data_IF_094228647790
#
_entry.id   IF_094228647790
#
_cell.length_a   1.000
_cell.length_b   1.000
_cell.length_c   1.000
_cell.angle_alpha   90.00
_cell.angle_beta   90.00
_cell.angle_gamma   90.00
#
_symmetry.space_group_name_H-M   'P 1'
#
loop_
_entity.id
_entity.type
_entity.pdbx_description
1 polymer ?
#
# COMPACT_ATOMS: atom_id res chain seq x y z
N UNK A 1 -0.48 -55.30 -3.77
CA UNK A 1 -0.12 -53.99 -4.66
C UNK A 1 -0.85 -54.53 -5.86
N UNK A 2 -2.03 -53.70 -5.28
CA UNK A 2 -2.92 -53.77 -6.60
C UNK A 2 -3.66 -51.90 -6.44
N UNK A 3 -3.87 -51.95 -7.97
CA UNK A 3 -4.28 -50.43 -8.23
C UNK A 3 -5.53 -50.60 -8.35
N UNK A 4 -6.25 -49.22 -7.86
CA UNK A 4 -7.74 -49.13 -7.25
C UNK A 4 -7.53 -48.13 -8.46
N UNK A 5 -9.01 -48.34 -9.38
CA UNK A 5 -9.24 -47.40 -10.43
C UNK A 5 -9.88 -46.06 -10.06
N UNK A 6 -10.22 -45.06 -10.56
CA UNK A 6 -10.75 -43.94 -9.67
C UNK A 6 -12.60 -44.36 -10.66
N UNK A 7 -13.31 -44.83 -9.57
CA UNK A 7 -14.57 -44.29 -10.09
C UNK A 7 -15.46 -43.23 -10.31
N UNK A 8 -15.68 -43.48 -12.06
CA UNK A 8 -16.36 -42.38 -12.37
C UNK A 8 -17.39 -42.75 -12.01
N UNK A 9 -17.92 -41.46 -11.56
CA UNK A 9 -18.61 -40.69 -11.01
C UNK A 9 -19.61 -40.10 -12.07
N UNK A 10 -21.45 -40.51 -13.00
CA UNK A 10 -22.04 -40.71 -13.37
C UNK A 10 -22.70 -39.37 -12.78
N UNK A 11 -22.76 -38.30 -13.88
CA UNK A 11 -23.17 -37.30 -13.50
C UNK A 11 -24.89 -37.31 -14.16
N UNK A 12 -25.98 -37.49 -13.18
CA UNK A 12 -27.04 -37.70 -13.28
C UNK A 12 -27.83 -36.66 -13.64
N UNK A 13 -28.56 -36.30 -14.09
CA UNK A 13 -29.70 -34.81 -14.70
C UNK A 13 -30.84 -34.28 -13.60
N UNK A 14 -30.64 -34.53 -12.24
CA UNK A 14 -32.09 -34.55 -11.58
C UNK A 14 -31.50 -33.13 -10.61
N UNK A 15 -30.09 -33.00 -10.45
CA UNK A 15 -29.79 -31.83 -9.65
C UNK A 15 -29.56 -30.14 -9.75
N UNK A 16 -29.98 -30.28 -11.15
CA UNK A 16 -30.06 -28.65 -11.80
C UNK A 16 -30.60 -27.34 -10.92
N UNK A 17 -30.99 -27.48 -9.94
CA UNK A 17 -31.17 -26.35 -9.32
C UNK A 17 -30.68 -26.82 -7.40
N UNK A 18 -30.69 -27.70 -6.78
CA UNK A 18 -29.96 -27.73 -5.84
C UNK A 18 -28.75 -28.19 -5.49
N UNK A 19 -27.94 -28.69 -6.90
CA UNK A 19 -26.42 -28.27 -7.02
C UNK A 19 -26.21 -27.28 -7.81
N UNK A 20 -26.69 -26.20 -8.19
CA UNK A 20 -26.81 -24.84 -8.83
C UNK A 20 -26.75 -23.88 -7.50
N UNK A 21 -27.46 -24.24 -6.62
CA UNK A 21 -28.10 -23.55 -5.01
C UNK A 21 -26.85 -24.14 -4.33
N UNK A 22 -25.89 -25.76 -4.15
CA UNK A 22 -24.68 -25.66 -3.16
C UNK A 22 -23.46 -25.05 -4.18
N UNK A 23 -23.92 -24.69 -5.44
CA UNK A 23 -22.47 -23.91 -6.13
C UNK A 23 -22.57 -22.93 -5.84
N UNK A 24 -23.45 -22.18 -5.84
CA UNK A 24 -24.04 -20.13 -5.63
C UNK A 24 -23.55 -20.37 -3.85
N UNK A 25 -24.38 -20.83 -3.25
CA UNK A 25 -24.15 -20.73 -1.82
C UNK A 25 -22.73 -21.72 -1.06
N UNK A 26 -22.03 -22.29 -1.69
CA UNK A 26 -21.06 -22.86 -1.71
C UNK A 26 -19.77 -21.89 -0.91
N UNK A 27 -19.91 -20.47 -1.95
CA UNK A 27 -19.46 -19.88 -1.62
C UNK A 27 -19.22 -18.81 -0.51
N UNK A 28 -20.43 -18.89 -0.31
CA UNK A 28 -21.39 -18.29 1.20
C UNK A 28 -21.25 -19.78 2.47
N UNK A 29 -21.09 -20.44 2.22
CA UNK A 29 -20.65 -21.43 3.44
C UNK A 29 -20.08 -21.35 4.80
N UNK A 30 -20.46 -21.05 5.72
CA UNK A 30 -18.77 -20.94 6.89
C UNK A 30 -17.98 -22.36 6.86
N UNK A 31 -17.89 -22.81 6.12
CA UNK A 31 -16.61 -23.67 5.80
C UNK A 31 -15.74 -23.09 4.86
N UNK A 32 -15.86 -22.27 3.50
CA UNK A 32 -15.49 -21.34 3.01
C UNK A 32 -14.68 -20.47 3.92
N UNK A 33 -15.43 -19.52 4.26
CA UNK A 33 -15.04 -18.96 5.17
C UNK A 33 -14.21 -19.56 6.36
N UNK A 34 -14.28 -20.24 7.43
CA UNK A 34 -13.30 -21.16 8.31
C UNK A 34 -12.06 -21.43 7.59
N UNK A 35 -12.16 -21.58 6.25
CA UNK A 35 -11.08 -22.60 5.68
C UNK A 35 -10.20 -20.69 5.05
N UNK A 36 -10.62 -19.88 4.81
CA UNK A 36 -10.02 -18.27 4.71
C UNK A 36 -9.80 -17.98 5.53
N UNK A 37 -10.63 -17.73 6.81
CA UNK A 37 -10.41 -17.26 8.28
C UNK A 37 -9.02 -18.14 8.89
N UNK A 38 -9.12 -19.29 8.48
CA UNK A 38 -8.16 -20.06 9.26
C UNK A 38 -6.46 -19.74 8.34
N UNK A 39 -6.46 -19.81 7.36
CA UNK A 39 -5.28 -19.26 6.15
C UNK A 39 -4.63 -17.98 6.55
N UNK A 40 -5.89 -17.05 7.07
CA UNK A 40 -5.65 -15.53 7.15
C UNK A 40 -5.21 -15.17 8.37
N UNK A 41 -6.01 -15.47 9.44
CA UNK A 41 -5.78 -15.45 10.75
C UNK A 41 -5.86 -16.56 11.86
N UNK A 42 -4.36 -16.77 12.21
CA UNK A 42 -3.69 -18.28 12.76
C UNK A 42 -4.37 -18.36 13.75
N UNK A 43 -4.87 -19.45 13.90
CA UNK A 43 -5.59 -20.14 15.34
C UNK A 43 -4.58 -19.22 16.66
N UNK A 44 -6.03 -19.30 18.28
CA UNK A 44 -5.66 -18.58 18.62
C UNK A 44 -4.38 -19.64 19.84
N UNK A 45 -4.26 -20.69 19.12
CA UNK A 45 -3.32 -21.55 19.47
C UNK A 45 -2.33 -21.24 18.55
N UNK A 46 -1.59 -21.38 17.14
CA UNK A 46 -1.09 -20.80 16.67
C UNK A 46 -0.46 -19.28 16.83
N UNK A 47 -1.38 -18.42 17.44
CA UNK A 47 -0.97 -17.32 17.79
C UNK A 47 0.29 -17.57 19.39
N UNK A 48 -0.58 -17.96 19.81
CA UNK A 48 0.13 -18.72 21.21
C UNK A 48 1.40 -19.08 21.11
N UNK A 49 1.90 -20.01 20.37
CA UNK A 49 2.74 -20.28 19.99
C UNK A 49 3.98 -19.40 19.37
N UNK A 50 3.60 -18.64 18.38
CA UNK A 50 4.14 -18.09 18.15
C UNK A 50 5.26 -16.77 19.30
N UNK A 51 4.05 -16.52 19.73
CA UNK A 51 3.91 -15.09 21.50
C UNK A 51 4.93 -16.19 22.98
N UNK A 52 4.67 -17.48 22.91
CA UNK A 52 5.45 -18.90 24.32
C UNK A 52 6.50 -18.63 23.36
N UNK A 53 7.58 -17.93 23.76
CA UNK A 53 9.01 -17.57 22.80
C UNK A 53 10.06 -18.91 23.65
N UNK A 54 9.84 -18.93 25.02
CA UNK A 54 10.26 -19.70 25.87
C UNK A 54 9.64 -21.62 26.14
N UNK A 55 8.53 -21.40 25.42
CA UNK A 55 7.81 -22.36 25.36
C UNK A 55 7.34 -23.53 26.52
N UNK A 56 6.72 -22.38 27.46
CA UNK A 56 6.73 -22.46 28.62
C UNK A 56 4.98 -23.00 29.19
N UNK A 57 4.06 -22.68 27.93
CA UNK A 57 2.89 -22.77 27.65
C UNK A 57 2.20 -21.75 28.54
N UNK A 58 2.34 -20.78 28.97
CA UNK A 58 1.77 -19.38 29.50
C UNK A 58 2.25 -18.33 28.56
N UNK A 59 2.31 -16.88 28.23
CA UNK A 59 2.64 -16.13 27.78
C UNK A 59 2.39 -14.64 28.90
N UNK A 60 3.99 -14.62 29.03
CA UNK A 60 4.77 -13.63 29.99
C UNK A 60 4.11 -11.91 29.55
N UNK A 61 4.07 -10.91 30.13
CA UNK A 61 4.11 -9.40 29.78
C UNK A 61 4.86 -9.05 28.81
N UNK A 62 6.36 -9.62 29.16
CA UNK A 62 7.39 -9.63 28.69
C UNK A 62 7.36 -10.10 27.11
N UNK A 63 7.17 -11.32 26.83
CA UNK A 63 6.81 -11.73 25.48
C UNK A 63 5.74 -11.37 24.76
N UNK A 64 4.56 -10.69 25.44
CA UNK A 64 2.92 -10.27 24.63
C UNK A 64 3.68 -8.74 24.31
N UNK A 65 4.76 -8.17 24.68
CA UNK A 65 4.74 -6.43 24.60
C UNK A 65 6.32 -7.05 23.49
N UNK A 66 7.24 -8.14 23.36
CA UNK A 66 8.05 -8.53 22.16
C UNK A 66 7.35 -8.60 20.73
N UNK A 67 6.25 -9.31 21.16
CA UNK A 67 5.27 -9.46 20.00
C UNK A 67 4.41 -8.69 19.41
N UNK A 68 4.00 -7.72 20.35
CA UNK A 68 3.36 -6.53 19.52
C UNK A 68 4.48 -5.51 19.28
N UNK A 69 5.57 -5.31 19.77
CA UNK A 69 6.86 -4.61 19.05
C UNK A 69 7.17 -4.94 17.93
N UNK A 70 7.14 -5.74 17.35
CA UNK A 70 7.75 -6.21 16.07
C UNK A 70 7.13 -5.60 15.03
N UNK A 71 8.26 -5.32 13.64
CA UNK A 71 8.40 -4.74 12.97
C UNK A 71 6.85 -3.85 11.93
N UNK A 72 6.68 -3.16 11.59
CA UNK A 72 5.62 -2.68 10.92
C UNK A 72 5.43 -3.40 10.07
N UNK A 73 5.57 -4.34 9.28
CA UNK A 73 5.48 -5.36 8.71
C UNK A 73 3.88 -5.72 9.13
N UNK A 74 3.54 -5.54 10.62
CA UNK A 74 1.91 -6.03 11.27
C UNK A 74 0.88 -4.96 10.46
N UNK A 75 1.43 -3.80 10.65
CA UNK A 75 0.26 -3.17 9.70
C UNK A 75 0.08 -2.68 8.40
N UNK A 76 1.71 -2.83 7.44
CA UNK A 76 1.29 -2.74 5.99
C UNK A 76 0.50 -4.35 5.94
N UNK A 77 1.21 -5.66 6.51
CA UNK A 77 0.98 -6.82 6.22
C UNK A 77 -1.18 -7.15 6.14
N UNK A 78 -1.71 -6.07 7.66
CA UNK A 78 -2.84 -6.33 7.95
C UNK A 78 -3.15 -5.50 6.97
N UNK A 79 -2.87 -4.11 6.72
CA UNK A 79 -3.46 -3.20 5.77
C UNK A 79 -3.78 -4.02 3.84
N UNK A 80 -2.53 -4.69 3.99
CA UNK A 80 -2.70 -5.74 2.72
C UNK A 80 -3.64 -6.71 2.79
N UNK A 81 -3.41 -7.64 3.70
CA UNK A 81 -4.35 -8.63 3.95
C UNK A 81 -5.84 -8.04 3.87
N UNK A 82 -6.40 -6.76 4.42
CA UNK A 82 -7.73 -6.67 4.69
C UNK A 82 -7.87 -5.89 3.33
N UNK A 83 -6.81 -5.38 2.65
CA UNK A 83 -6.91 -4.69 0.84
C UNK A 83 -6.97 -6.02 0.03
N UNK A 84 -6.01 -6.98 0.23
CA UNK A 84 -6.59 -8.45 -0.58
C UNK A 84 -8.10 -9.17 0.05
N UNK A 85 -8.29 -9.10 1.23
CA UNK A 85 -9.79 -9.88 1.59
C UNK A 85 -10.49 -8.90 1.30
N UNK A 86 -10.88 -7.75 1.01
CA UNK A 86 -11.68 -6.56 0.20
C UNK A 86 -11.71 -6.88 -0.82
N UNK A 87 -10.56 -6.94 -1.38
CA UNK A 87 -10.38 -7.37 -2.84
C UNK A 87 -11.21 -8.83 -3.30
N UNK A 88 -10.87 -9.64 -2.60
CA UNK A 88 -11.18 -10.75 -3.07
C UNK A 88 -12.91 -10.88 -2.74
N UNK A 89 -13.32 -10.11 -2.05
CA UNK A 89 -14.68 -10.09 -1.84
C UNK A 89 -15.77 -8.62 -2.79
N UNK A 90 -14.47 -8.41 -3.33
CA UNK A 90 -15.29 -7.10 -4.20
C UNK A 90 -14.75 -7.37 -5.91
N UNK A 91 -13.62 -8.08 -5.65
CA UNK A 91 -12.95 -8.60 -7.21
C UNK A 91 -14.02 -9.77 -7.84
N UNK A 92 -14.75 -10.44 -7.19
CA UNK A 92 -15.65 -11.68 -7.40
C UNK A 92 -16.95 -10.54 -8.01
N UNK A 93 -17.32 -9.53 -7.70
CA UNK A 93 -18.13 -8.14 -8.24
C UNK A 93 -17.24 -7.77 -9.57
N UNK A 94 -16.57 -8.06 -9.91
CA UNK A 94 -15.71 -7.47 -10.98
C UNK A 94 -15.04 -8.76 -12.02
N UNK A 95 -15.65 -9.54 -11.95
CA UNK A 95 -15.39 -10.76 -13.06
C UNK A 95 -16.40 -10.37 -14.18
N UNK A 96 -15.83 -10.98 -15.22
CA UNK A 96 -16.56 -10.73 -16.51
C UNK A 96 -18.00 -11.27 -16.81
N UNK A 97 -18.19 -11.73 -15.62
CA UNK A 97 -19.87 -12.51 -15.11
C UNK A 97 -20.88 -11.09 -14.95
N UNK A 98 -20.51 -9.89 -14.15
CA UNK A 98 -21.09 -8.42 -14.33
C UNK A 98 -21.21 -8.27 -16.01
N UNK A 99 -19.88 -8.10 -16.37
CA UNK A 99 -19.98 -7.68 -17.63
C UNK A 99 -20.88 -8.45 -18.61
N UNK A 100 -20.97 -9.71 -18.42
CA UNK A 100 -22.08 -10.61 -18.68
C UNK A 100 -23.11 -10.28 -18.29
N UNK A 101 -23.82 -9.82 -17.15
CA UNK A 101 -25.24 -9.36 -16.54
C UNK A 101 -25.18 -8.43 -16.53
N UNK A 102 -24.60 -7.18 -16.93
CA UNK A 102 -25.03 -5.66 -17.37
C UNK A 102 -25.05 -6.34 -18.82
N UNK A 103 -24.64 -6.78 -19.63
CA UNK A 103 -24.47 -7.12 -21.00
C UNK A 103 -26.12 -7.64 -21.25
N UNK A 104 -26.45 -8.52 -20.19
CA UNK A 104 -27.61 -9.78 -20.25
C UNK A 104 -29.01 -8.51 -20.05
N UNK A 105 -28.47 -7.49 -18.49
CA UNK A 105 -30.04 -6.63 -18.50
C UNK A 105 -29.63 -5.77 -19.42
N UNK A 106 -28.96 -4.59 -19.70
CA UNK A 106 -28.57 -3.39 -20.69
C UNK A 106 -28.18 -3.58 -22.05
N UNK A 107 -27.05 -4.68 -22.21
CA UNK A 107 -26.76 -4.82 -23.43
C UNK A 107 -27.75 -5.36 -24.42
N UNK A 108 -28.72 -6.33 -23.81
CA UNK A 108 -29.97 -7.00 -24.54
C UNK A 108 -30.94 -5.82 -25.11
N UNK A 109 -31.44 -5.00 -24.29
CA UNK A 109 -31.99 -3.70 -24.43
C UNK A 109 -31.19 -2.48 -25.31
N UNK A 110 -30.27 -2.89 -25.49
CA UNK A 110 -29.41 -1.62 -26.39
C UNK A 110 -28.63 -2.14 -27.48
N UNK A 111 -28.63 -3.66 -27.44
CA UNK A 111 -28.71 -4.14 -29.17
C UNK A 111 -30.08 -4.33 -29.57
N UNK A 112 -31.43 -4.55 -28.94
CA UNK A 112 -32.87 -4.31 -29.32
C UNK A 112 -33.22 -2.85 -29.92
N UNK A 113 -32.89 -1.40 -28.53
CA UNK A 113 -32.29 -0.14 -29.09
C UNK A 113 -32.14 -0.08 -30.36
N UNK A 114 -30.80 -0.60 -30.89
CA UNK A 114 -29.72 -0.59 -31.82
C UNK A 114 -30.35 -1.51 -32.99
N UNK A 115 -31.32 -2.32 -32.68
CA UNK A 115 -31.78 -3.43 -33.92
C UNK A 115 -32.55 -2.87 -34.58
N UNK A 116 -33.82 -2.03 -33.43
CA UNK A 116 -34.91 -1.03 -33.79
C UNK A 116 -34.45 -0.12 -34.45
N UNK A 117 -33.40 0.79 -34.39
CA UNK A 117 -33.16 1.70 -35.60
C UNK A 117 -32.49 1.29 -37.03
N UNK A 118 -31.81 0.03 -36.71
CA UNK A 118 -31.16 -0.73 -37.90
C UNK A 118 -32.21 -1.53 -38.52
N UNK A 119 -34.35 -1.66 -37.95
CA UNK A 119 -35.43 -1.99 -38.68
C UNK A 119 -35.63 -0.51 -39.71
N UNK A 120 -35.13 0.08 -40.85
CA UNK A 120 -36.16 0.47 -41.38
C UNK A 120 -37.28 -0.10 -42.48
N UNK A 121 -37.74 -0.82 -42.31
CA UNK A 121 -38.16 -1.27 -43.45
C UNK A 121 -40.28 -1.76 -43.03
N UNK A 122 -41.04 -1.64 -42.27
CA UNK A 122 -41.89 -2.72 -41.63
C UNK A 122 -43.12 -1.74 -41.39
N UNK A 123 -42.88 0.07 -41.48
CA UNK A 123 -44.21 0.61 -41.28
C UNK A 123 -44.09 2.03 -41.63
N UNK A 124 -44.58 2.62 -42.63
CA UNK A 124 -44.06 3.80 -42.86
C UNK A 124 -45.01 5.00 -42.41
N UNK A 125 -45.75 4.14 -41.12
CA UNK A 125 -46.68 5.67 -40.78
C UNK A 125 -46.27 6.09 -39.22
N UNK A 126 -45.22 5.64 -38.95
CA UNK A 126 -45.00 6.01 -37.35
C UNK A 126 -44.05 7.27 -37.40
N UNK A 127 -44.43 8.61 -37.22
CA UNK A 127 -43.22 9.90 -37.00
C UNK A 127 -41.67 9.07 -36.45
N UNK A 128 -40.88 9.68 -37.15
CA UNK A 128 -39.52 9.08 -36.62
C UNK A 128 -38.93 10.08 -35.32
N UNK A 129 -39.81 11.44 -34.56
CA UNK A 129 -39.51 12.19 -33.94
C UNK A 129 -39.88 11.00 -32.89
N UNK A 130 -40.74 9.97 -32.79
CA UNK A 130 -41.10 9.18 -31.55
C UNK A 130 -40.10 8.23 -30.81
N UNK A 131 -39.04 7.60 -31.72
CA UNK A 131 -38.05 7.00 -31.15
C UNK A 131 -36.67 7.59 -30.89
N UNK A 132 -36.43 8.94 -30.67
CA UNK A 132 -35.42 9.21 -30.58
C UNK A 132 -35.34 9.64 -29.14
N UNK A 133 -36.52 10.09 -28.78
CA UNK A 133 -36.27 10.30 -27.18
C UNK A 133 -36.13 8.98 -26.13
N UNK A 134 -37.39 7.74 -26.14
CA UNK A 134 -36.88 7.00 -25.85
C UNK A 134 -35.33 6.22 -25.32
N UNK A 135 -34.54 6.50 -26.72
CA UNK A 135 -32.84 5.83 -26.92
C UNK A 135 -32.47 6.97 -26.19
N UNK A 136 -32.35 7.92 -26.17
CA UNK A 136 -31.54 9.01 -25.69
C UNK A 136 -32.41 8.98 -24.09
N UNK A 137 -33.50 8.57 -23.09
CA UNK A 137 -34.08 8.58 -21.75
C UNK A 137 -32.98 7.04 -21.37
N UNK A 138 -33.61 6.13 -22.28
CA UNK A 138 -32.27 5.09 -21.58
C UNK A 138 -31.02 5.02 -21.75
N UNK A 139 -30.23 5.88 -22.72
CA UNK A 139 -28.79 6.44 -22.58
C UNK A 139 -28.46 7.28 -21.45
N UNK A 140 -29.48 8.08 -21.11
CA UNK A 140 -28.91 9.34 -20.17
C UNK A 140 -29.21 8.11 -18.54
N UNK A 141 -30.47 7.58 -18.52
CA UNK A 141 -30.65 6.48 -17.46
C UNK A 141 -29.63 5.41 -17.17
N UNK A 142 -29.13 4.93 -18.28
CA UNK A 142 -27.59 4.22 -17.96
C UNK A 142 -26.44 5.04 -17.65
N UNK A 143 -26.22 6.28 -18.04
CA UNK A 143 -25.00 6.54 -17.84
C UNK A 143 -25.21 7.40 -16.09
N UNK A 144 -26.70 8.05 -16.00
CA UNK A 144 -27.18 8.67 -14.44
C UNK A 144 -26.80 7.62 -13.52
N UNK A 145 -27.09 6.07 -13.86
CA UNK A 145 -26.56 4.95 -13.30
C UNK A 145 -25.67 4.79 -12.57
N UNK A 146 -24.56 4.53 -13.41
CA UNK A 146 -22.92 4.52 -13.35
C UNK A 146 -22.81 5.16 -12.97
N UNK A 147 -23.02 7.11 -12.75
CA UNK A 147 -22.51 7.98 -11.96
C UNK A 147 -23.09 7.99 -10.63
N UNK A 148 -24.33 7.33 -10.41
CA UNK A 148 -24.93 6.98 -8.91
C UNK A 148 -23.80 6.18 -8.52
N UNK A 149 -24.06 4.78 -9.31
CA UNK A 149 -22.96 3.80 -8.46
C UNK A 149 -21.02 4.47 -8.52
N UNK A 150 -20.46 4.77 -9.25
CA UNK A 150 -19.13 5.62 -8.68
C UNK A 150 -19.59 6.86 -7.77
N UNK A 151 -20.48 7.32 -7.89
CA UNK A 151 -20.93 8.34 -6.33
C UNK A 151 -20.57 7.44 -4.70
N UNK A 152 -21.63 6.75 -4.97
CA UNK A 152 -21.83 5.92 -3.66
C UNK A 152 -20.51 5.03 -3.51
N UNK A 153 -19.63 4.53 -4.46
CA UNK A 153 -18.23 3.75 -4.13
C UNK A 153 -17.58 5.10 -3.56
N UNK A 154 -17.65 6.27 -3.76
CA UNK A 154 -16.46 6.87 -3.51
C UNK A 154 -16.73 7.42 -1.91
N UNK A 155 -18.27 7.67 -1.47
CA UNK A 155 -18.76 7.81 -0.63
C UNK A 155 -18.57 6.34 0.33
N UNK A 156 -18.51 5.93 0.00
CA UNK A 156 -18.36 4.33 0.82
C UNK A 156 -16.72 4.08 1.30
N UNK A 157 -16.52 4.45 0.21
CA UNK A 157 -14.22 4.45 0.37
C UNK A 157 -14.10 6.16 1.54
N UNK A 158 -14.61 6.98 1.23
CA UNK A 158 -14.51 8.65 2.08
C UNK A 158 -14.87 8.05 3.63
N UNK A 159 -15.94 7.27 4.03
CA UNK A 159 -16.45 6.67 4.83
C UNK A 159 -15.61 5.47 5.85
N UNK A 160 -15.27 4.46 4.73
CA UNK A 160 -14.37 3.61 5.26
C UNK A 160 -12.77 4.60 5.87
N UNK A 161 -12.54 4.99 4.69
CA UNK A 161 -11.17 5.92 5.30
C UNK A 161 -11.39 6.76 6.46
N UNK A 162 -12.51 7.46 6.87
CA UNK A 162 -12.57 7.98 8.08
C UNK A 162 -12.52 7.29 9.03
N UNK A 163 -13.27 6.09 9.22
CA UNK A 163 -13.64 5.45 10.48
C UNK A 163 -12.31 4.74 10.61
N UNK A 164 -11.56 4.28 9.62
CA UNK A 164 -10.14 3.52 9.88
C UNK A 164 -9.25 4.66 10.29
N UNK A 165 -9.07 6.04 9.66
CA UNK A 165 -8.30 7.01 9.97
C UNK A 165 -7.76 7.28 11.37
N UNK A 166 -6.77 6.76 12.13
CA UNK A 166 -6.44 7.57 13.41
C UNK A 166 -6.88 9.04 13.68
N UNK A 167 -8.06 9.21 14.73
CA UNK A 167 -8.40 10.97 14.53
C UNK A 167 -7.17 11.52 14.90
N UNK A 168 -6.56 11.14 15.67
CA UNK A 168 -4.75 11.81 15.88
C UNK A 168 -4.18 12.14 14.26
N UNK A 169 -4.34 11.32 13.48
CA UNK A 169 -3.52 11.58 12.38
C UNK A 169 -3.88 13.11 11.70
N UNK A 170 -5.22 12.90 11.48
CA UNK A 170 -6.28 13.64 10.99
C UNK A 170 -5.90 14.95 11.75
N UNK A 171 -6.01 15.27 13.01
CA UNK A 171 -5.73 16.20 13.51
C UNK A 171 -4.32 16.99 13.70
N UNK A 172 -3.24 16.09 13.06
CA UNK A 172 -2.00 16.55 13.20
C UNK A 172 -2.47 17.43 11.67
N UNK A 173 -2.51 16.27 10.87
CA UNK A 173 -2.88 17.42 9.22
C UNK A 173 -3.06 18.60 8.81
N UNK A 174 -4.16 18.58 9.96
CA UNK A 174 -5.18 20.02 9.83
C UNK A 174 -4.44 20.77 10.82
N UNK A 175 -3.57 20.90 11.76
CA UNK A 175 -2.55 21.91 12.22
C UNK A 175 -1.47 22.25 11.61
N UNK A 176 -1.39 21.28 10.73
CA UNK A 176 0.19 21.58 9.66
C UNK A 176 0.00 22.36 8.52
N UNK A 177 -2.01 22.13 8.06
CA UNK A 177 -2.63 23.58 7.00
C UNK A 177 -2.48 24.63 7.51
N UNK A 178 -2.63 24.79 8.61
CA UNK A 178 -3.07 25.94 9.73
C UNK A 178 -1.81 26.55 10.47
N UNK A 179 -0.75 25.95 9.80
CA UNK A 179 1.07 26.28 10.69
C UNK A 179 0.91 27.39 9.42
N UNK A 180 1.31 28.68 10.43
CA UNK A 180 1.59 29.79 9.62
C UNK A 180 3.05 30.11 9.59
N UNK A 181 3.91 29.16 10.18
CA UNK A 181 5.70 29.44 10.17
C UNK A 181 5.89 28.06 9.87
N UNK A 182 7.18 27.97 8.92
CA UNK A 182 7.62 26.72 8.49
C UNK A 182 8.77 26.33 9.91
N UNK A 183 9.06 26.37 11.58
CA UNK A 183 9.58 25.93 12.37
C UNK A 183 7.58 25.32 13.36
N UNK A 184 7.04 25.86 12.54
CA UNK A 184 5.87 24.97 13.03
C UNK A 184 5.32 24.12 12.64
N UNK A 185 5.40 24.00 11.25
CA UNK A 185 5.04 23.06 10.28
C UNK A 185 5.90 22.56 10.49
N UNK A 186 7.07 22.10 10.38
CA UNK A 186 8.27 21.28 10.81
C UNK A 186 8.12 20.18 12.12
N UNK A 187 7.95 21.06 13.10
CA UNK A 187 7.32 20.60 14.45
C UNK A 187 6.31 19.77 14.20
N UNK A 188 5.20 20.21 13.82
CA UNK A 188 3.58 19.15 13.89
C UNK A 188 4.55 18.02 12.39
N UNK A 189 4.81 18.28 11.36
CA UNK A 189 5.17 17.33 10.73
C UNK A 189 6.20 16.00 11.22
N UNK A 190 7.07 16.26 12.26
CA UNK A 190 7.98 15.50 12.81
C UNK A 190 7.15 14.34 14.10
N UNK A 191 5.73 15.26 14.47
CA UNK A 191 4.87 14.87 15.29
C UNK A 191 4.25 13.58 14.53
N UNK A 192 3.50 14.26 13.72
CA UNK A 192 2.90 13.33 12.86
C UNK A 192 3.79 11.94 12.29
N UNK A 193 5.17 12.21 11.50
CA UNK A 193 6.16 11.22 11.48
C UNK A 193 6.13 10.40 12.96
N UNK A 194 6.46 10.21 13.85
CA UNK A 194 6.48 9.85 14.86
C UNK A 194 5.11 9.49 15.65
N UNK A 195 3.91 9.57 15.07
CA UNK A 195 2.42 9.01 15.43
C UNK A 195 2.37 8.02 14.38
N UNK A 196 2.72 8.21 13.11
CA UNK A 196 2.97 6.89 12.25
C UNK A 196 3.69 6.20 11.86
N UNK A 197 4.93 6.54 13.18
CA UNK A 197 5.62 5.27 13.33
C UNK A 197 7.23 5.53 12.66
N UNK A 198 7.03 6.47 11.45
CA UNK A 198 8.29 6.71 10.43
C UNK A 198 9.71 7.09 11.05
N UNK A 199 9.55 7.31 12.26
CA UNK A 199 11.06 7.58 13.43
C UNK A 199 11.71 5.87 12.93
N UNK A 200 11.14 4.94 13.27
CA UNK A 200 11.32 3.37 13.50
C UNK A 200 12.15 3.51 11.67
N UNK A 201 11.76 3.74 10.90
CA UNK A 201 12.21 3.36 9.40
C UNK A 201 13.32 4.30 9.23
N UNK A 202 13.62 5.70 9.85
CA UNK A 202 14.88 6.34 9.41
C UNK A 202 16.13 5.89 10.64
N UNK A 203 16.01 4.89 11.63
CA UNK A 203 16.56 4.80 12.51
C UNK A 203 17.23 3.13 11.77
N UNK A 204 16.30 2.50 10.92
CA UNK A 204 16.75 1.30 10.65
C UNK A 204 18.02 1.66 9.30
N UNK A 205 19.07 1.45 9.62
CA UNK A 205 20.10 0.71 8.32
C UNK A 205 19.62 -0.05 7.27
N UNK A 206 18.97 -1.20 7.76
CA UNK A 206 18.29 -2.05 7.03
C UNK A 206 17.06 -2.08 6.23
N UNK A 207 16.73 -2.05 5.07
CA UNK A 207 15.72 -1.68 4.28
C UNK A 207 14.80 -0.50 3.74
N UNK A 208 13.94 -0.86 2.48
CA UNK A 208 13.11 0.01 2.37
C UNK A 208 13.42 1.44 0.94
N UNK A 209 15.11 1.46 0.53
CA UNK A 209 15.62 2.41 -0.13
C UNK A 209 16.66 2.15 -0.81
N UNK A 210 17.13 1.92 -2.42
CA UNK A 210 17.38 1.51 -3.08
C UNK A 210 19.06 2.61 -3.37
N UNK A 211 19.69 2.78 -1.79
CA UNK A 211 21.03 3.46 -1.25
C UNK A 211 21.76 1.93 -1.08
N UNK A 212 22.80 2.38 -0.90
CA UNK A 212 23.79 1.26 -0.84
C UNK A 212 24.30 1.95 0.52
N UNK A 213 23.69 1.50 1.43
CA UNK A 213 23.83 1.99 2.86
C UNK A 213 25.14 1.55 3.51
N UNK A 214 25.81 0.18 3.07
CA UNK A 214 26.68 -0.40 3.72
C UNK A 214 28.07 0.61 3.18
N UNK A 215 28.19 0.39 1.42
CA UNK A 215 29.30 1.95 0.96
C UNK A 215 29.23 2.86 1.92
N UNK A 216 27.83 3.40 1.96
CA UNK A 216 28.00 4.74 3.18
C UNK A 216 28.86 4.68 4.08
N UNK A 217 28.43 3.89 5.04
CA UNK A 217 28.96 2.91 6.48
C UNK A 217 30.45 2.94 6.04
N UNK A 218 31.37 2.12 5.07
CA UNK A 218 32.66 2.09 4.87
C UNK A 218 33.30 3.55 4.18
N UNK A 219 33.08 4.51 3.47
CA UNK A 219 32.78 5.68 3.56
C UNK A 219 33.18 6.70 4.67
N UNK A 220 32.20 6.36 5.53
CA UNK A 220 32.10 7.23 6.61
C UNK A 220 33.22 6.87 7.60
N UNK A 221 33.78 5.48 8.07
CA UNK A 221 34.95 4.86 8.52
C UNK A 221 35.99 5.65 7.87
N UNK A 222 35.95 5.91 6.27
CA UNK A 222 37.44 6.22 5.80
C UNK A 222 37.82 7.28 6.01
N UNK A 223 36.56 7.97 6.06
CA UNK A 223 36.28 9.68 6.38
C UNK A 223 36.86 9.87 7.76
N UNK A 224 36.55 9.44 8.70
CA UNK A 224 36.95 9.23 10.60
C UNK A 224 38.24 8.76 10.25
N UNK A 225 38.88 7.50 9.79
CA UNK A 225 40.34 7.41 9.75
C UNK A 225 41.05 8.27 9.00
N UNK A 226 41.03 9.07 8.17
CA UNK A 226 41.36 9.65 7.25
C UNK A 226 41.59 11.41 8.52
N UNK A 227 40.48 11.93 8.84
CA UNK A 227 40.74 12.52 9.76
C UNK A 227 41.56 12.14 11.12
N UNK A 228 41.51 11.08 11.19
CA UNK A 228 42.56 10.62 12.81
C UNK A 228 43.51 10.49 12.10
N UNK A 229 43.97 10.78 10.77
CA UNK A 229 46.07 10.32 10.38
C UNK A 229 46.37 11.46 10.70
N UNK A 230 45.54 12.73 10.87
CA UNK A 230 46.26 14.29 11.15
C UNK A 230 46.76 14.49 9.30
N UNK A 231 46.95 13.57 8.57
CA UNK A 231 47.38 13.81 7.06
C UNK A 231 46.20 14.59 5.78
N UNK A 232 46.58 15.79 5.86
CA UNK A 232 45.43 16.30 4.74
C UNK A 232 45.37 15.78 3.67
N UNK A 233 46.36 15.03 3.27
CA UNK A 233 46.48 14.05 1.18
C UNK A 233 45.46 13.23 1.69
N UNK A 234 45.22 12.08 2.73
CA UNK A 234 44.72 11.17 2.58
C UNK A 234 42.85 11.85 3.22
N UNK A 235 42.40 12.48 3.98
CA UNK A 235 41.08 12.89 3.87
C UNK A 235 41.26 14.15 2.68
N UNK A 236 41.89 14.18 2.05
CA UNK A 236 41.46 15.02 0.65
C UNK A 236 41.32 13.73 -0.40
N UNK A 237 42.06 12.69 -0.12
CA UNK A 237 41.68 11.28 -1.22
C UNK A 237 40.26 10.69 -1.15
N UNK A 238 39.96 10.54 -0.01
CA UNK A 238 38.64 10.33 1.12
C UNK A 238 37.30 11.22 0.20
N UNK A 239 37.77 12.58 0.44
CA UNK A 239 36.90 13.58 -0.12
C UNK A 239 36.55 13.49 -1.61
N UNK A 240 37.80 13.27 -2.34
CA UNK A 240 37.70 13.22 -3.79
C UNK A 240 36.20 12.41 -3.97
N UNK A 241 36.11 10.98 -3.36
CA UNK A 241 35.22 10.24 -3.71
C UNK A 241 33.55 10.68 -3.51
N UNK A 242 33.58 11.48 -2.77
CA UNK A 242 31.93 12.19 -1.71
C UNK A 242 32.11 13.58 -3.27
N UNK A 243 33.10 13.80 -3.85
CA UNK A 243 32.50 14.89 -5.20
C UNK A 243 31.66 14.10 -5.82
N UNK A 244 31.58 12.97 -6.12
CA UNK A 244 30.80 12.50 -7.34
C UNK A 244 29.25 12.86 -6.81
N UNK A 245 28.81 12.70 -8.37
CA UNK A 245 27.00 13.17 -8.22
C UNK A 245 26.67 11.52 -7.45
N UNK A 246 25.31 11.85 -6.82
CA UNK A 246 24.48 10.97 -6.37
C UNK A 246 25.72 9.84 -5.38
N UNK A 247 26.45 10.17 -4.14
CA UNK A 247 27.20 9.29 -3.95
C UNK A 247 26.74 8.32 -2.94
N UNK A 248 26.47 6.70 -2.95
CA UNK A 248 26.10 5.85 -2.61
C UNK A 248 24.16 6.27 -2.92
N UNK A 249 24.21 6.50 -3.20
CA UNK A 249 22.39 6.94 -3.82
C UNK A 249 21.72 7.98 -2.54
N UNK A 250 22.87 8.49 -1.93
CA UNK A 250 22.25 9.21 -0.52
C UNK A 250 20.93 10.48 -1.02
N UNK A 251 21.16 10.55 -2.36
CA UNK A 251 20.37 12.02 -3.30
C UNK A 251 19.09 11.23 -3.65
N UNK A 252 18.61 9.60 -3.04
CA UNK A 252 17.51 9.50 -4.07
C UNK A 252 16.40 10.02 -3.46
N UNK A 253 15.30 10.52 -4.64
CA UNK A 253 13.81 11.24 -3.56
C UNK A 253 13.28 10.55 -2.71
N UNK A 254 13.52 8.68 -3.12
CA UNK A 254 12.39 7.91 -2.20
C UNK A 254 12.71 8.37 -1.19
N UNK A 255 13.97 9.03 -0.38
CA UNK A 255 14.26 8.81 1.00
C UNK A 255 13.91 10.25 1.47
N UNK A 256 13.46 11.14 0.56
CA UNK A 256 12.88 12.59 1.23
C UNK A 256 11.29 12.50 1.26
N UNK A 257 11.08 11.92 0.13
CA UNK A 257 9.14 11.67 0.45
C UNK A 257 8.34 10.80 1.09
N UNK A 258 9.40 9.86 2.17
CA UNK A 258 9.03 8.73 3.26
C UNK A 258 8.84 9.38 4.36
N UNK A 259 8.74 10.78 5.05
CA UNK A 259 8.60 11.34 5.72
C UNK A 259 7.96 12.33 5.53
N UNK A 260 6.74 12.90 6.36
CA UNK A 260 6.55 14.57 5.97
C UNK A 260 7.07 15.74 6.50
N UNK A 261 8.13 15.45 7.08
CA UNK A 261 8.83 16.54 7.40
C UNK A 261 10.21 16.41 6.25
N UNK A 262 10.26 15.00 5.49
CA UNK A 262 11.64 15.19 4.40
C UNK A 262 12.39 15.33 5.06
N UNK A 263 12.72 14.24 6.14
CA UNK A 263 14.05 13.87 6.77
C UNK A 263 14.61 12.87 6.42
N UNK A 264 15.97 12.70 5.94
CA UNK A 264 16.57 11.17 5.38
C UNK A 264 16.57 10.16 6.34
N UNK A 265 17.12 9.39 6.17
CA UNK A 265 17.46 8.59 7.25
C UNK A 265 19.02 8.83 7.87
N UNK A 266 18.65 8.34 9.57
CA UNK A 266 20.30 8.99 10.02
C UNK A 266 21.42 8.18 9.96
N UNK A 267 21.21 7.38 8.82
CA UNK A 267 22.63 7.19 7.97
C UNK A 267 23.55 8.28 7.30
N UNK A 268 22.15 8.57 5.98
CA UNK A 268 22.42 9.89 4.93
C UNK A 268 23.04 11.26 5.89
N UNK A 269 21.81 11.61 7.34
CA UNK A 269 22.34 12.57 8.13
C UNK A 269 23.70 12.29 8.85
N UNK A 270 23.71 11.21 9.57
CA UNK A 270 25.85 10.69 9.55
C UNK A 270 26.73 10.70 8.63
N UNK A 271 26.14 11.08 7.46
CA UNK A 271 27.24 10.81 6.26
C UNK A 271 27.78 12.58 5.60
N UNK A 272 26.65 12.84 6.01
CA UNK A 272 26.38 14.58 5.48
C UNK A 272 27.37 15.56 6.38
N UNK A 273 26.69 15.15 7.81
CA UNK A 273 28.02 15.39 9.05
C UNK A 273 29.38 14.98 9.18
N UNK A 274 29.65 13.86 8.93
CA UNK A 274 31.33 13.66 9.05
C UNK A 274 31.58 14.36 7.41
N UNK A 275 31.07 14.60 6.33
CA UNK A 275 31.18 15.09 5.15
C UNK A 275 31.79 16.84 5.68
N UNK A 276 30.56 17.21 6.19
CA UNK A 276 30.96 18.66 6.77
C UNK A 276 31.98 18.70 7.66
N UNK A 277 31.91 18.20 8.44
CA UNK A 277 33.16 18.27 9.62
C UNK A 277 34.31 17.56 8.73
N UNK A 278 34.63 17.15 8.04
CA UNK A 278 36.04 16.31 7.04
C UNK A 278 36.39 17.38 6.73
N UNK A 279 35.53 18.41 5.55
CA UNK A 279 35.65 19.52 4.85
C UNK A 279 36.16 20.32 5.97
N UNK A 280 35.74 21.31 6.77
CA UNK A 280 35.73 22.01 7.87
C UNK A 280 37.34 21.51 8.41
N UNK A 281 37.71 20.75 9.17
CA UNK A 281 39.03 19.99 9.24
C UNK A 281 39.88 19.78 8.50
N UNK A 282 39.73 20.11 6.89
CA UNK A 282 40.70 20.24 6.14
C UNK A 282 41.13 21.58 5.94
N UNK A 283 40.48 22.38 5.80
CA UNK A 283 40.59 24.01 5.89
C UNK A 283 41.14 24.58 7.23
N UNK A 284 40.54 24.32 8.35
CA UNK A 284 41.17 24.76 9.22
C UNK A 284 43.02 23.56 9.23
N UNK A 285 43.39 22.86 8.35
CA UNK A 285 44.81 22.19 8.49
C UNK A 285 45.01 23.25 7.51
N UNK A 286 44.92 23.55 6.19
CA UNK A 286 45.51 23.83 5.68
C UNK A 286 45.16 25.30 5.02
N UNK A 287 44.62 26.28 5.97
CA UNK A 287 44.12 27.42 5.99
C UNK A 287 43.89 28.19 7.45
N UNK A 288 44.75 27.74 8.35
CA UNK A 288 44.54 27.88 9.57
C UNK A 288 44.58 29.75 10.15
N UNK A 289 44.29 30.56 8.97
CA UNK A 289 44.01 31.90 9.07
C UNK A 289 42.51 32.53 8.86
N UNK A 290 41.69 31.34 8.61
CA UNK A 290 40.69 31.75 7.39
C UNK A 290 39.76 31.37 8.50
N UNK A 291 39.20 32.39 9.68
CA UNK A 291 37.39 32.06 10.33
C UNK A 291 36.78 31.97 9.50
N UNK A 292 35.84 30.57 10.21
CA UNK A 292 34.34 30.11 9.65
C UNK A 292 33.49 31.09 9.44
#
# INVERSE_FOLDING_TARGET
MDPVEPAAAAVSAGDGLMGLWRSLTGVLSSEVWREAYNQTFPSAHDMFQRLDADADGMVSLEELAAGMSGPQGSWDNFREAAWRAIMAVMWPLAEWRWALFIWRGCGGLLLLALLLTMLPRINSSVPRQLFRWPILAVTYLVIGGELLIYALLRIFIRVVEAVVAVPRHRHLRNQIEDARSYGEWLKLARELDTSQGRDVWRESATGGCKHNWRFIQDVIADLREARASGEPHELITALQLCTRANVGGVMAEEQFSYTNAGEPKHIVTAFIDELAESVDALVRRVCPGRRA
#
